data_IF_572915106847
#
_entry.id   IF_572915106847
#
_cell.length_a   1.000
_cell.length_b   1.000
_cell.length_c   1.000
_cell.angle_alpha   90.00
_cell.angle_beta   90.00
_cell.angle_gamma   90.00
#
_symmetry.space_group_name_H-M   'P 1'
#
loop_
_entity.id
_entity.type
_entity.pdbx_description
1 polymer ?
#
# COMPACT_ATOMS: atom_id res chain seq x y z
N UNK A 1 27.71 -21.53 -14.43
CA UNK A 1 27.03 -20.00 -14.59
C UNK A 1 25.74 -19.90 -13.91
N UNK A 2 26.08 -18.55 -12.60
CA UNK A 2 24.77 -18.42 -12.47
C UNK A 2 24.28 -17.33 -12.77
N UNK A 3 22.83 -17.43 -13.33
CA UNK A 3 22.16 -16.76 -13.85
C UNK A 3 22.12 -15.23 -12.95
N UNK A 4 21.89 -14.30 -13.65
CA UNK A 4 21.30 -12.82 -13.21
C UNK A 4 20.47 -13.33 -11.84
N UNK A 5 21.35 -12.48 -10.91
CA UNK A 5 20.63 -12.56 -8.94
C UNK A 5 18.95 -11.70 -9.41
N UNK A 6 18.00 -12.02 -9.12
CA UNK A 6 16.71 -12.01 -8.75
C UNK A 6 16.64 -10.26 -8.33
N UNK A 7 15.94 -9.52 -8.98
CA UNK A 7 16.16 -8.21 -8.29
C UNK A 7 16.04 -8.17 -6.46
N UNK A 8 15.03 -9.01 -6.31
CA UNK A 8 14.91 -9.29 -4.60
C UNK A 8 16.21 -9.81 -4.09
N UNK A 9 17.02 -10.25 -4.50
CA UNK A 9 18.17 -10.84 -4.18
C UNK A 9 19.83 -9.58 -4.11
N UNK A 10 19.58 -8.88 -4.97
CA UNK A 10 20.25 -7.94 -4.88
C UNK A 10 19.89 -6.85 -3.69
N UNK A 11 18.68 -6.61 -3.38
CA UNK A 11 18.66 -5.86 -1.63
C UNK A 11 19.02 -6.27 -0.85
N UNK A 12 19.64 -7.84 -0.85
CA UNK A 12 19.98 -8.38 0.29
C UNK A 12 18.48 -8.95 1.17
N UNK A 13 17.45 -9.21 0.50
CA UNK A 13 15.77 -9.77 1.04
C UNK A 13 15.58 -8.39 1.84
N UNK A 14 16.00 -6.88 2.03
CA UNK A 14 15.51 -5.82 2.62
C UNK A 14 14.42 -5.45 2.05
N UNK A 15 13.25 -5.29 2.51
CA UNK A 15 12.07 -4.56 1.68
C UNK A 15 12.07 -3.46 1.92
N UNK A 16 12.02 -2.34 0.68
CA UNK A 16 11.48 -0.91 0.91
C UNK A 16 10.80 -0.63 2.14
N UNK A 17 10.93 0.23 2.56
CA UNK A 17 10.05 1.28 3.47
C UNK A 17 7.94 0.65 3.58
N UNK A 18 7.89 1.48 2.31
CA UNK A 18 6.65 1.70 1.85
C UNK A 18 5.98 -0.13 1.83
N UNK A 19 6.87 -1.01 1.37
CA UNK A 19 5.96 -2.42 1.74
C UNK A 19 5.59 -3.05 3.14
N UNK A 20 6.83 -2.74 4.06
CA UNK A 20 6.42 -3.49 5.32
C UNK A 20 5.62 -2.07 6.00
N UNK A 21 5.28 -1.22 5.57
CA UNK A 21 4.40 0.20 6.11
C UNK A 21 3.34 -0.62 5.80
N UNK A 22 3.49 -0.82 4.80
CA UNK A 22 1.70 -1.53 4.04
C UNK A 22 1.33 -2.98 4.76
N UNK A 23 2.18 -3.65 4.81
CA UNK A 23 1.93 -5.31 5.52
C UNK A 23 1.79 -4.69 7.04
N UNK A 24 2.41 -3.80 7.76
CA UNK A 24 2.22 -3.44 9.20
C UNK A 24 0.72 -3.16 9.13
N UNK A 25 0.05 -2.26 8.30
CA UNK A 25 -0.82 -1.77 8.26
C UNK A 25 -2.34 -2.44 7.79
N UNK A 26 -2.40 -3.28 6.78
CA UNK A 26 -2.76 -4.61 6.51
C UNK A 26 -3.44 -5.45 7.95
N UNK A 27 -1.98 -5.80 8.71
CA UNK A 27 -2.18 -6.86 9.37
C UNK A 27 -2.64 -6.17 10.84
N UNK A 28 -2.70 -4.61 11.23
CA UNK A 28 -3.35 -3.65 12.05
C UNK A 28 -4.63 -3.80 11.87
N UNK A 29 -5.19 -3.40 10.41
CA UNK A 29 -6.61 -3.30 10.02
C UNK A 29 -7.35 -4.74 10.25
N UNK A 30 -6.77 -5.78 9.74
CA UNK A 30 -7.11 -7.40 10.27
C UNK A 30 -7.51 -7.34 11.56
N UNK A 31 -6.55 -7.21 12.38
CA UNK A 31 -6.68 -7.23 13.55
C UNK A 31 -7.71 -5.99 14.59
N UNK A 32 -7.99 -5.14 14.17
CA UNK A 32 -8.91 -4.15 14.26
C UNK A 32 -10.36 -4.18 13.44
N UNK A 33 -10.75 -4.86 12.71
CA UNK A 33 -12.09 -5.30 12.30
C UNK A 33 -11.94 -4.19 11.14
N UNK A 34 -10.96 -3.59 10.13
CA UNK A 34 -11.29 -2.59 9.10
C UNK A 34 -11.41 -1.26 10.15
N UNK A 35 -10.91 -1.06 11.51
CA UNK A 35 -11.15 0.34 12.02
C UNK A 35 -9.28 1.42 11.80
N UNK A 36 -9.71 2.06 10.96
CA UNK A 36 -8.68 2.58 10.87
C UNK A 36 -8.29 3.49 12.20
N UNK A 37 -8.94 4.36 12.79
CA UNK A 37 -8.39 4.99 14.11
C UNK A 37 -7.74 3.67 15.54
N UNK A 38 -8.12 2.58 15.00
CA UNK A 38 -7.77 1.45 16.61
C UNK A 38 -6.45 1.13 15.94
N UNK A 39 -6.27 0.78 14.35
CA UNK A 39 -4.81 0.68 13.89
C UNK A 39 -4.28 1.37 13.77
N UNK A 40 -4.52 2.72 13.91
CA UNK A 40 -3.06 3.63 13.62
C UNK A 40 -2.91 3.83 15.17
N UNK A 41 -3.54 3.69 16.53
CA UNK A 41 -3.72 3.64 18.08
C UNK A 41 -2.22 2.17 18.41
N UNK A 42 -2.98 0.89 17.68
CA UNK A 42 -1.85 -0.14 17.82
C UNK A 42 -0.35 0.06 17.24
N UNK A 43 -0.49 1.05 16.39
CA UNK A 43 1.22 0.83 15.19
C UNK A 43 1.67 2.62 15.57
N UNK A 44 1.09 2.98 17.06
CA UNK A 44 1.64 3.94 17.35
C UNK A 44 1.57 5.48 16.49
N UNK A 45 0.67 5.43 15.79
CA UNK A 45 0.85 6.38 14.51
C UNK A 45 -0.18 7.31 14.76
N UNK A 46 -0.66 8.35 14.35
CA UNK A 46 -1.92 9.10 14.27
C UNK A 46 -2.75 8.79 13.19
N UNK A 47 -4.15 8.71 13.45
CA UNK A 47 -4.89 8.11 12.36
C UNK A 47 -4.73 8.52 10.92
N UNK A 48 -4.76 9.83 10.98
CA UNK A 48 -4.58 10.62 9.85
C UNK A 48 -2.98 10.41 9.30
N UNK A 49 -2.03 9.98 9.51
CA UNK A 49 -0.67 9.34 9.21
C UNK A 49 -1.03 8.09 7.87
N UNK A 50 -2.25 7.33 9.01
CA UNK A 50 -2.48 5.81 8.02
C UNK A 50 -3.62 6.11 6.66
N UNK A 51 -4.66 7.29 7.10
CA UNK A 51 -5.42 7.82 6.47
C UNK A 51 -4.53 7.98 4.79
N UNK A 52 -3.73 8.98 5.55
CA UNK A 52 -2.91 9.78 3.86
C UNK A 52 -1.89 8.65 3.13
N UNK A 53 -1.39 7.45 4.19
CA UNK A 53 -1.04 6.38 3.24
C UNK A 53 -1.73 5.47 2.23
N UNK A 54 -3.14 4.70 3.03
CA UNK A 54 -4.18 4.63 2.44
C UNK A 54 -4.73 4.95 1.36
N UNK A 55 -5.18 6.83 1.12
CA UNK A 55 -4.98 7.35 0.14
C UNK A 55 -4.18 7.29 -1.27
N UNK A 56 -2.94 7.29 -0.76
CA UNK A 56 -2.22 7.24 -1.67
C UNK A 56 -2.07 5.96 -2.43
N UNK A 57 -2.10 4.75 -1.88
CA UNK A 57 -2.28 3.22 -2.29
C UNK A 57 -3.69 3.70 -3.42
N UNK A 58 -4.74 3.91 -2.86
CA UNK A 58 -6.38 4.24 -3.87
C UNK A 58 -5.90 4.59 -5.05
N UNK A 59 -4.90 5.73 -4.81
CA UNK A 59 -4.83 6.73 -6.13
C UNK A 59 -3.90 6.02 -7.00
N UNK A 60 -2.54 5.46 -6.90
CA UNK A 60 -2.14 4.26 -7.19
C UNK A 60 -3.03 2.94 -7.72
N UNK A 61 -3.82 2.30 -7.61
CA UNK A 61 -4.80 1.60 -7.85
C UNK A 61 -5.83 2.31 -8.65
N UNK A 62 -6.60 3.41 -8.47
CA UNK A 62 -6.71 3.75 -9.34
C UNK A 62 -6.52 4.15 -10.95
N UNK A 63 -5.68 4.70 -10.78
CA UNK A 63 -4.74 4.90 -12.38
C UNK A 63 -4.84 3.63 -13.20
N UNK A 64 -5.26 2.64 -13.02
CA UNK A 64 -5.42 1.35 -13.79
C UNK A 64 -6.52 1.49 -13.86
N UNK A 65 -8.08 1.77 -13.44
CA UNK A 65 -9.59 1.16 -13.74
C UNK A 65 -9.90 3.19 -13.76
N UNK A 66 -9.20 3.72 -15.05
CA UNK A 66 -9.94 5.28 -15.19
C UNK A 66 -9.96 5.44 -16.95
N UNK A 67 -9.54 4.69 -17.61
CA UNK A 67 -9.97 4.96 -19.07
C UNK A 67 -10.64 4.41 -19.87
N UNK A 68 -11.48 3.38 -19.62
CA UNK A 68 -12.97 3.28 -20.65
C UNK A 68 -14.03 2.98 -20.04
N UNK A 69 -14.90 4.90 -20.02
CA UNK A 69 -16.13 4.83 -20.48
C UNK A 69 -15.96 6.44 -20.69
N UNK A 70 -16.69 7.12 -22.17
CA UNK A 70 -17.36 8.13 -21.97
C UNK A 70 -16.78 9.44 -22.17
N UNK A 71 -16.47 9.54 -23.71
CA UNK A 71 -17.14 10.49 -24.52
C UNK A 71 -16.38 10.99 -25.62
N UNK A 72 -17.54 10.66 -26.86
CA UNK A 72 -17.81 11.59 -27.90
C UNK A 72 -19.46 11.30 -27.89
N UNK A 73 -20.21 12.12 -27.53
CA UNK A 73 -21.48 12.95 -27.79
C UNK A 73 -21.23 13.79 -28.63
N UNK A 74 -22.61 14.16 -29.62
CA UNK A 74 -22.29 14.70 -30.94
C UNK A 74 -22.09 14.14 -32.25
#
# INVERSE_FOLDING_TARGET
TQGPRRPEEERGGVKPLWLVEKEAIEAALAACGGSVPKAAALLEVSPSTLYRKLQAWEESGKALVGRTAGKHSA
#
